data_IF_388867280179
#
_entry.id   IF_388867280179
#
_cell.length_a   1.000
_cell.length_b   1.000
_cell.length_c   1.000
_cell.angle_alpha   90.00
_cell.angle_beta   90.00
_cell.angle_gamma   90.00
#
_symmetry.space_group_name_H-M   'P 1'
#
loop_
_entity.id
_entity.type
_entity.pdbx_description
1 polymer ?
#
# COMPACT_ATOMS: atom_id res chain seq x y z
N UNK A 1 -35.39 27.67 -29.84
CA UNK A 1 -33.40 28.63 -30.10
C UNK A 1 -32.93 27.30 -31.53
N UNK A 2 -33.09 28.12 -32.37
CA UNK A 2 -32.49 27.32 -33.84
C UNK A 2 -30.84 27.76 -33.98
N UNK A 3 -30.21 26.32 -33.84
CA UNK A 3 -28.70 26.19 -33.83
C UNK A 3 -28.77 26.63 -35.57
N UNK A 4 -28.19 27.90 -35.85
CA UNK A 4 -27.43 28.07 -36.98
C UNK A 4 -26.56 26.99 -37.86
N UNK A 5 -26.55 26.72 -39.06
CA UNK A 5 -26.16 25.57 -39.39
C UNK A 5 -24.82 25.68 -39.66
N UNK A 6 -23.97 26.66 -39.23
CA UNK A 6 -22.73 27.48 -39.13
C UNK A 6 -21.11 26.80 -38.33
N UNK A 7 -21.87 25.96 -37.40
CA UNK A 7 -21.04 25.78 -36.49
C UNK A 7 -20.58 24.16 -36.29
N UNK A 8 -20.77 23.48 -36.75
CA UNK A 8 -20.73 21.96 -37.51
C UNK A 8 -19.05 21.78 -38.63
N UNK A 9 -18.30 21.28 -38.25
CA UNK A 9 -17.29 20.74 -39.14
C UNK A 9 -17.85 20.15 -40.29
N UNK A 10 -16.32 19.64 -41.29
CA UNK A 10 -17.75 18.60 -42.30
C UNK A 10 -16.95 17.32 -41.58
N UNK A 11 -16.69 17.09 -41.30
CA UNK A 11 -17.18 15.19 -40.24
C UNK A 11 -18.37 15.57 -39.47
N UNK A 12 -19.03 16.62 -39.57
CA UNK A 12 -20.69 16.46 -38.54
C UNK A 12 -20.69 17.38 -36.96
N UNK A 13 -19.14 17.28 -36.76
CA UNK A 13 -18.91 17.72 -35.05
C UNK A 13 -18.76 19.04 -34.78
N UNK A 14 -19.11 19.40 -33.56
CA UNK A 14 -19.36 20.86 -33.73
C UNK A 14 -17.83 21.35 -33.33
N UNK A 15 -17.38 22.74 -34.09
CA UNK A 15 -16.11 23.29 -33.82
C UNK A 15 -14.90 23.03 -33.13
N UNK A 16 -15.48 22.94 -31.58
CA UNK A 16 -14.89 22.53 -30.23
C UNK A 16 -14.05 21.22 -30.35
N UNK A 17 -15.10 20.25 -30.85
CA UNK A 17 -14.90 18.87 -31.19
C UNK A 17 -14.29 18.31 -32.63
N UNK A 18 -13.38 19.42 -33.02
CA UNK A 18 -13.09 19.39 -34.70
C UNK A 18 -11.59 18.45 -34.46
N UNK A 19 -10.82 18.65 -33.20
CA UNK A 19 -9.55 18.00 -32.81
C UNK A 19 -9.61 16.80 -32.77
N UNK A 20 -8.98 15.90 -33.72
CA UNK A 20 -8.88 14.53 -33.73
C UNK A 20 -8.05 13.99 -32.82
N UNK A 21 -9.12 13.43 -32.17
CA UNK A 21 -8.71 12.42 -31.02
C UNK A 21 -8.11 10.84 -31.04
N UNK A 22 -7.03 10.36 -30.64
CA UNK A 22 -6.73 8.68 -31.12
C UNK A 22 -7.05 8.42 -29.49
N UNK A 23 -7.52 6.80 -30.21
CA UNK A 23 -7.60 5.63 -28.51
C UNK A 23 -6.20 4.82 -28.81
N UNK A 24 -6.29 4.06 -27.90
CA UNK A 24 -5.00 3.11 -28.25
C UNK A 24 -5.39 2.12 -29.13
N UNK A 25 -6.72 1.45 -29.65
CA UNK A 25 -6.89 0.66 -30.73
C UNK A 25 -6.65 1.50 -32.14
N UNK A 26 -6.33 3.09 -32.16
CA UNK A 26 -6.27 3.71 -33.06
C UNK A 26 -4.85 3.46 -34.37
N UNK A 27 -4.06 3.19 -33.14
CA UNK A 27 -2.69 3.37 -33.56
C UNK A 27 -1.60 2.33 -33.33
N UNK A 28 -0.11 1.69 -33.69
CA UNK A 28 0.17 0.96 -33.72
C UNK A 28 1.90 1.48 -33.72
N UNK A 29 2.93 0.79 -32.75
CA UNK A 29 3.98 1.29 -32.47
C UNK A 29 4.73 0.39 -33.79
N UNK A 30 5.61 1.43 -34.71
CA UNK A 30 6.44 0.72 -35.75
C UNK A 30 7.98 0.09 -35.69
N UNK A 31 7.51 -1.21 -35.19
CA UNK A 31 9.15 -2.08 -35.11
C UNK A 31 10.16 -1.23 -35.33
N UNK A 32 11.46 -1.31 -34.84
CA UNK A 32 12.91 -0.97 -35.02
C UNK A 32 13.65 -1.81 -35.00
N UNK A 33 15.08 -1.89 -35.06
CA UNK A 33 16.09 -2.32 -34.93
C UNK A 33 16.56 -1.77 -33.23
N UNK A 34 16.88 -3.43 -32.90
CA UNK A 34 17.26 -3.18 -31.16
C UNK A 34 18.45 -4.16 -30.78
N UNK A 35 19.24 -3.87 -30.04
CA UNK A 35 20.43 -4.62 -29.67
C UNK A 35 20.07 -5.28 -28.46
N UNK A 36 19.37 -4.57 -28.07
CA UNK A 36 18.98 -4.71 -26.51
C UNK A 36 17.86 -6.36 -26.06
N UNK A 37 18.02 -6.96 -25.68
CA UNK A 37 17.19 -8.31 -25.13
C UNK A 37 16.07 -7.75 -24.23
N UNK A 38 15.12 -8.38 -24.32
CA UNK A 38 13.48 -7.43 -23.45
C UNK A 38 13.72 -7.65 -21.96
N UNK A 39 14.95 -9.11 -21.73
CA UNK A 39 15.00 -9.23 -20.14
C UNK A 39 16.15 -7.68 -19.63
N UNK A 40 16.50 -7.48 -20.44
CA UNK A 40 17.76 -6.51 -20.23
C UNK A 40 17.30 -4.94 -20.19
N UNK A 41 16.09 -4.93 -20.34
CA UNK A 41 15.45 -3.41 -20.64
C UNK A 41 14.89 -2.68 -19.11
N UNK A 42 15.04 -1.96 -19.07
CA UNK A 42 14.74 -0.76 -17.65
C UNK A 42 13.28 0.12 -17.86
N UNK A 43 12.15 -0.85 -17.08
CA UNK A 43 11.06 -0.67 -16.77
C UNK A 43 10.80 1.08 -16.10
N UNK A 44 12.19 0.90 -15.36
CA UNK A 44 11.89 2.31 -14.35
C UNK A 44 11.54 3.26 -14.78
N UNK A 45 10.65 4.38 -13.96
CA UNK A 45 9.44 5.16 -14.21
C UNK A 45 9.55 6.36 -12.97
N UNK A 46 8.88 7.48 -13.07
CA UNK A 46 9.02 8.21 -12.18
C UNK A 46 7.28 8.67 -12.26
N UNK A 47 6.47 8.47 -10.74
CA UNK A 47 5.41 8.53 -10.90
C UNK A 47 4.82 10.26 -10.35
N UNK A 48 6.67 11.06 -9.37
CA UNK A 48 6.38 12.40 -9.24
C UNK A 48 7.74 13.11 -9.42
N UNK A 49 8.10 14.02 -9.38
CA UNK A 49 9.24 15.02 -9.55
C UNK A 49 9.94 14.42 -8.24
N UNK A 50 10.02 13.38 -7.30
CA UNK A 50 10.57 12.85 -6.25
C UNK A 50 10.40 11.53 -5.81
N UNK A 51 9.55 10.79 -6.68
CA UNK A 51 9.43 9.08 -6.29
C UNK A 51 9.42 8.89 -7.76
N UNK A 52 10.25 7.74 -8.03
CA UNK A 52 10.54 6.83 -8.93
C UNK A 52 10.09 5.41 -8.51
N UNK A 53 9.59 4.54 -9.33
CA UNK A 53 9.22 2.86 -9.09
C UNK A 53 10.23 2.07 -10.44
N UNK A 54 10.48 0.96 -9.91
CA UNK A 54 10.79 0.08 -10.82
C UNK A 54 10.03 -0.82 -11.88
N UNK A 55 8.64 -0.52 -11.17
CA UNK A 55 7.92 -1.20 -12.22
C UNK A 55 6.63 0.10 -12.39
N UNK A 56 6.07 0.71 -13.98
CA UNK A 56 5.33 1.64 -14.04
C UNK A 56 4.14 1.23 -13.81
N UNK A 57 3.97 0.66 -12.77
CA UNK A 57 2.25 0.22 -12.37
C UNK A 57 2.30 0.82 -10.92
N UNK A 58 0.87 1.62 -11.28
CA UNK A 58 -0.27 2.44 -10.32
C UNK A 58 -1.10 1.80 -9.91
N UNK A 59 -1.65 0.98 -8.62
CA UNK A 59 -2.97 0.56 -8.22
C UNK A 59 -4.15 1.46 -8.06
N UNK A 60 -5.79 1.75 -8.72
CA UNK A 60 -6.60 2.93 -8.71
C UNK A 60 -6.72 3.08 -7.31
N UNK A 61 -6.84 4.30 -7.01
CA UNK A 61 -7.54 4.51 -5.63
C UNK A 61 -9.18 4.63 -5.25
N UNK A 62 -9.36 3.15 -5.94
CA UNK A 62 -10.69 2.98 -5.41
C UNK A 62 -10.88 1.76 -4.42
N UNK A 63 -12.13 1.61 -3.95
CA UNK A 63 -12.47 0.94 -2.54
C UNK A 63 -12.27 -0.36 -2.82
N UNK A 64 -12.50 -1.25 -4.31
CA UNK A 64 -12.55 -2.05 -4.69
C UNK A 64 -11.62 -2.74 -5.06
N UNK A 65 -10.15 -2.05 -5.23
CA UNK A 65 -8.99 -1.95 -5.80
C UNK A 65 -7.74 -1.58 -4.43
N UNK A 66 -7.81 -0.88 -4.09
CA UNK A 66 -6.72 -0.54 -3.37
C UNK A 66 -7.10 0.15 -1.67
N UNK A 67 -6.78 -1.40 -0.65
CA UNK A 67 -6.33 -0.90 0.60
C UNK A 67 -5.10 -1.44 0.92
N UNK A 68 -4.17 -1.16 2.10
CA UNK A 68 -3.68 -1.81 2.29
C UNK A 68 -2.76 -2.87 1.89
N UNK A 69 -3.39 -4.34 2.10
CA UNK A 69 -2.90 -5.67 1.50
C UNK A 69 -2.56 -5.58 -0.66
N UNK A 70 -3.07 -4.67 -0.93
CA UNK A 70 -2.91 -4.20 -2.38
C UNK A 70 -1.81 -3.43 -2.76
N UNK A 71 -1.45 -2.07 -1.81
CA UNK A 71 -0.47 -1.18 -1.67
C UNK A 71 0.68 -1.92 -1.70
N UNK A 72 0.93 -2.78 -0.38
CA UNK A 72 2.09 -3.28 0.09
C UNK A 72 2.62 -5.09 -1.15
N UNK A 73 1.40 -5.06 -1.78
CA UNK A 73 1.92 -6.53 -2.97
C UNK A 73 2.37 -5.41 -3.95
N UNK A 74 1.80 -3.87 -4.40
CA UNK A 74 1.86 -3.00 -5.57
C UNK A 74 3.60 -2.79 -5.33
N UNK A 75 3.94 -2.55 -3.97
CA UNK A 75 5.39 -2.09 -3.43
C UNK A 75 6.40 -3.17 -3.44
N UNK A 76 6.26 -4.16 -3.41
CA UNK A 76 6.98 -5.46 -3.56
C UNK A 76 7.28 -5.75 -4.84
N UNK A 77 6.38 -5.70 -6.19
CA UNK A 77 6.44 -5.89 -6.88
C UNK A 77 7.21 -4.69 -7.69
N UNK A 78 7.48 -3.55 -6.78
CA UNK A 78 7.93 -2.64 -7.31
C UNK A 78 7.11 -1.49 -7.87
N UNK A 79 5.79 -1.84 -8.08
CA UNK A 79 5.06 0.09 -8.73
C UNK A 79 4.93 0.37 -7.09
N UNK A 80 3.78 1.18 -7.44
CA UNK A 80 3.03 1.87 -6.35
C UNK A 80 1.68 1.94 -5.91
N UNK A 81 1.22 1.39 -4.77
CA UNK A 81 -0.66 1.59 -4.55
C UNK A 81 -0.94 3.19 -3.81
N UNK A 82 -1.98 3.56 -4.22
CA UNK A 82 -3.03 4.63 -3.82
C UNK A 82 -4.44 4.41 -3.18
N UNK A 83 -4.26 4.33 -1.47
CA UNK A 83 -5.38 4.05 -1.02
C UNK A 83 -6.54 4.78 -1.38
N UNK A 84 -7.49 4.25 -1.76
CA UNK A 84 -8.78 4.87 -1.63
C UNK A 84 -9.32 5.83 -0.87
N UNK A 85 -10.27 7.22 -0.72
CA UNK A 85 -10.79 7.74 0.48
C UNK A 85 -12.30 7.63 0.65
N UNK A 86 -12.53 6.28 0.01
CA UNK A 86 -14.06 5.87 0.86
C UNK A 86 -14.22 5.29 2.62
N UNK A 87 -13.26 5.92 3.39
CA UNK A 87 -12.71 5.67 4.39
C UNK A 87 -13.16 6.92 5.14
N UNK A 88 -13.27 6.51 6.73
CA UNK A 88 -12.71 7.85 8.07
C UNK A 88 -11.10 8.02 7.26
N UNK A 89 -10.73 9.72 7.75
CA UNK A 89 -9.47 10.16 8.21
C UNK A 89 -8.56 8.93 8.78
N UNK A 90 -9.30 8.68 9.56
CA UNK A 90 -8.73 7.59 10.91
C UNK A 90 -8.32 6.28 10.31
N UNK A 91 -9.23 6.01 9.88
CA UNK A 91 -9.09 4.37 9.18
C UNK A 91 -8.44 4.31 8.03
N UNK A 92 -8.27 5.94 6.83
CA UNK A 92 -7.23 5.81 5.92
C UNK A 92 -6.08 5.58 6.54
N UNK A 93 -5.57 6.53 7.66
CA UNK A 93 -4.19 6.98 8.37
C UNK A 93 -3.57 5.41 8.85
N UNK A 94 -4.73 4.57 9.31
CA UNK A 94 -4.03 3.02 9.93
C UNK A 94 -3.91 2.29 8.65
N UNK A 95 -4.51 2.22 7.43
CA UNK A 95 -3.96 2.08 6.23
C UNK A 95 -3.12 2.11 5.80
N UNK A 96 -2.57 3.48 6.00
CA UNK A 96 -1.12 4.10 5.69
C UNK A 96 0.18 3.41 6.78
N UNK A 97 0.12 3.54 7.61
CA UNK A 97 0.10 3.16 8.60
C UNK A 97 0.89 1.48 8.93
N UNK A 98 -0.47 0.81 8.59
CA UNK A 98 -0.07 -1.11 8.16
C UNK A 98 0.81 -1.23 6.77
N UNK A 99 0.81 -0.20 5.95
CA UNK A 99 1.82 -0.50 4.47
C UNK A 99 3.10 0.46 4.84
N UNK A 100 3.10 1.35 5.74
CA UNK A 100 4.52 1.49 5.90
C UNK A 100 5.92 1.16 6.80
N UNK A 101 5.16 0.24 7.95
CA UNK A 101 5.28 -1.02 9.10
C UNK A 101 5.74 -2.60 7.97
N UNK A 102 5.08 -3.02 7.26
CA UNK A 102 5.24 -4.07 6.17
C UNK A 102 6.55 -4.47 6.03
N UNK A 103 7.62 -3.46 5.79
CA UNK A 103 8.48 -3.59 6.02
C UNK A 103 9.80 -2.76 6.09
N UNK A 104 10.05 -2.19 7.10
CA UNK A 104 11.35 -1.65 7.73
C UNK A 104 12.51 -2.26 7.75
N UNK A 105 13.44 -1.55 7.38
CA UNK A 105 14.72 -2.47 7.67
C UNK A 105 15.55 -2.00 9.08
N UNK A 106 14.68 -0.84 9.90
CA UNK A 106 15.21 -0.28 11.04
C UNK A 106 13.91 0.00 11.98
N UNK A 107 13.30 -0.40 12.38
CA UNK A 107 12.02 0.01 13.17
C UNK A 107 11.91 1.15 14.79
N UNK A 108 11.84 2.28 14.03
CA UNK A 108 12.22 3.60 15.40
C UNK A 108 11.03 3.60 16.20
N UNK A 109 10.09 3.02 16.25
CA UNK A 109 8.46 3.36 16.74
C UNK A 109 7.90 1.41 16.85
N UNK A 110 8.81 0.72 17.32
CA UNK A 110 7.94 -0.33 17.78
C UNK A 110 7.23 -0.72 18.09
N UNK A 111 5.85 -1.47 18.04
CA UNK A 111 5.01 -1.67 18.97
C UNK A 111 5.27 -2.62 19.83
N UNK A 112 4.96 -1.70 21.28
CA UNK A 112 5.19 -2.24 22.29
C UNK A 112 3.90 -3.25 23.15
N UNK A 113 4.15 -3.97 23.91
CA UNK A 113 2.61 -4.16 24.94
C UNK A 113 3.42 -3.84 26.28
N UNK A 114 2.50 -3.80 27.54
CA UNK A 114 2.96 -4.04 28.72
C UNK A 114 3.01 -5.22 29.44
N UNK A 115 3.35 -5.42 30.82
CA UNK A 115 3.66 -6.49 31.26
C UNK A 115 2.47 -7.07 32.26
N UNK A 116 1.96 -6.30 31.95
CA UNK A 116 0.49 -6.76 32.82
C UNK A 116 -0.69 -6.64 31.73
N UNK A 117 -0.37 -6.57 30.10
CA UNK A 117 -1.63 -6.87 29.00
C UNK A 117 -1.28 -8.12 28.98
N UNK A 118 -3.29 -9.03 29.18
CA UNK A 118 -3.19 -10.14 28.69
C UNK A 118 -2.60 -10.92 27.38
N UNK A 119 -2.53 -11.79 27.00
CA UNK A 119 -1.95 -12.71 26.01
C UNK A 119 -2.84 -12.32 24.90
N UNK A 120 -4.35 -12.59 25.56
CA UNK A 120 -5.39 -12.03 24.26
C UNK A 120 -4.96 -10.85 23.45
N UNK A 121 -4.77 -9.01 24.21
CA UNK A 121 -4.65 -8.12 24.29
C UNK A 121 -3.44 -8.07 23.30
N UNK A 122 -2.33 -8.56 23.12
CA UNK A 122 -0.87 -8.85 22.47
C UNK A 122 -1.68 -9.86 21.41
N UNK A 123 -2.38 -10.60 20.98
CA UNK A 123 -2.32 -11.74 19.84
C UNK A 123 -3.23 -11.19 18.79
N UNK A 124 -4.45 -9.66 19.78
CA UNK A 124 -5.37 -8.98 18.83
C UNK A 124 -4.21 -7.69 18.03
N UNK A 125 -3.12 -7.52 18.84
CA UNK A 125 -2.49 -6.66 18.43
C UNK A 125 -1.16 -7.04 17.43
N UNK A 126 -0.95 -8.43 17.33
CA UNK A 126 0.01 -8.86 16.77
C UNK A 126 -0.54 -9.04 15.12
N UNK A 127 -2.02 -9.84 15.40
CA UNK A 127 -2.62 -9.99 14.24
C UNK A 127 -3.00 -8.79 13.91
N UNK A 128 -3.58 -7.29 14.54
CA UNK A 128 -3.70 -6.18 13.48
C UNK A 128 -2.75 -5.69 12.67
N UNK A 129 -1.24 -5.79 13.40
CA UNK A 129 -0.40 -5.02 12.77
C UNK A 129 0.88 -6.46 11.85
N UNK A 130 0.35 -7.91 11.88
CA UNK A 130 0.95 -8.98 11.23
C UNK A 130 2.01 -8.87 11.47
N UNK A 131 2.63 -8.70 12.81
CA UNK A 131 3.52 -9.02 13.79
C UNK A 131 3.68 -10.47 14.36
N UNK A 132 4.89 -10.99 14.34
CA UNK A 132 4.89 -12.35 15.15
C UNK A 132 5.09 -12.21 16.95
N UNK A 133 5.27 -10.73 17.51
CA UNK A 133 5.88 -10.57 18.43
C UNK A 133 6.01 -9.00 18.77
N UNK A 134 6.14 -8.89 19.74
CA UNK A 134 6.45 -7.36 20.66
C UNK A 134 7.21 -7.25 21.58
N UNK A 135 8.03 -6.50 21.68
CA UNK A 135 8.58 -5.63 22.83
C UNK A 135 7.65 -5.51 24.30
N UNK A 136 8.02 -6.24 25.48
CA UNK A 136 7.30 -5.51 26.57
C UNK A 136 8.39 -4.45 27.13
N UNK A 137 7.37 -3.44 27.36
CA UNK A 137 7.93 -2.47 28.11
C UNK A 137 7.10 -1.99 29.38
N UNK A 138 7.84 -1.32 30.76
CA UNK A 138 7.20 -1.08 31.67
C UNK A 138 6.50 0.15 31.36
N UNK A 139 5.95 1.20 32.62
CA UNK A 139 5.54 2.09 32.79
C UNK A 139 6.16 3.21 32.27
N UNK A 140 7.14 3.13 32.69
CA UNK A 140 8.59 4.31 32.39
C UNK A 140 8.99 3.95 30.96
N UNK A 141 8.90 3.13 30.58
CA UNK A 141 9.26 2.96 28.83
C UNK A 141 10.47 2.01 28.56
N UNK A 142 10.53 1.40 29.94
CA UNK A 142 12.31 0.73 30.29
C UNK A 142 11.74 -0.59 28.98
N UNK A 143 12.52 -1.27 28.23
CA UNK A 143 12.43 -2.63 27.75
C UNK A 143 12.54 -3.42 28.81
N UNK A 144 11.80 -4.27 29.44
CA UNK A 144 12.17 -5.92 30.47
C UNK A 144 11.75 -7.46 29.96
N UNK A 145 11.47 -7.07 28.55
CA UNK A 145 11.51 -8.54 27.74
C UNK A 145 10.82 -8.19 26.51
N UNK A 146 10.31 -9.56 25.85
CA UNK A 146 9.70 -9.43 24.69
C UNK A 146 8.70 -10.74 24.56
N UNK A 147 7.90 -10.59 24.34
CA UNK A 147 6.84 -11.88 24.01
C UNK A 147 6.46 -12.12 22.70
N UNK A 148 6.50 -13.63 22.11
CA UNK A 148 6.47 -13.36 20.65
C UNK A 148 5.33 -14.92 20.22
N UNK A 149 5.08 -14.90 19.16
CA UNK A 149 3.80 -15.70 18.79
C UNK A 149 3.85 -17.31 19.60
N UNK A 150 5.65 -17.54 19.50
CA UNK A 150 6.16 -19.16 20.10
C UNK A 150 5.92 -19.42 21.72
N UNK A 151 5.88 -18.01 22.22
CA UNK A 151 5.88 -17.85 23.80
C UNK A 151 4.16 -18.21 23.84
N UNK A 152 3.48 -17.64 23.34
CA UNK A 152 1.93 -17.77 23.46
C UNK A 152 1.04 -18.75 22.76
N UNK A 153 2.03 -19.33 22.26
CA UNK A 153 1.50 -21.11 21.38
C UNK A 153 0.92 -22.13 22.41
N UNK A 154 1.86 -22.05 23.60
CA UNK A 154 1.39 -23.20 24.33
C UNK A 154 0.68 -23.05 25.45
N UNK A 155 0.28 -21.86 25.85
CA UNK A 155 -0.80 -20.95 26.94
C UNK A 155 -2.25 -21.32 26.41
N UNK A 156 -2.72 -21.96 27.46
CA UNK A 156 -4.30 -22.08 26.89
C UNK A 156 -5.02 -21.34 27.40
N UNK A 157 -4.36 -20.48 28.38
CA UNK A 157 -4.98 -19.29 29.32
C UNK A 157 -5.03 -17.87 28.83
N UNK A 158 -5.85 -17.77 27.80
CA UNK A 158 -5.35 -16.34 27.05
C UNK A 158 -5.88 -15.10 27.80
N UNK A 159 -6.05 -15.39 29.02
CA UNK A 159 -6.14 -14.12 30.53
C UNK A 159 -5.34 -14.08 30.86
N UNK A 160 -4.22 -15.05 30.92
CA UNK A 160 -2.84 -14.99 31.41
C UNK A 160 -2.16 -13.67 31.22
N UNK A 161 -0.81 -13.25 32.09
CA UNK A 161 -0.46 -11.67 32.02
C UNK A 161 1.02 -12.25 31.14
N UNK A 162 1.35 -11.08 30.33
CA UNK A 162 2.20 -11.06 29.70
C UNK A 162 3.92 -11.51 30.12
N UNK A 163 4.00 -10.36 31.75
CA UNK A 163 5.04 -11.00 32.33
C UNK A 163 5.48 -12.51 32.93
N UNK A 164 4.32 -13.03 32.79
CA UNK A 164 4.27 -14.68 32.77
C UNK A 164 5.09 -15.69 32.22
N UNK A 165 4.93 -15.04 30.72
CA UNK A 165 5.69 -16.18 29.49
C UNK A 165 6.34 -14.96 28.83
N UNK A 166 6.72 -14.15 28.39
CA UNK A 166 8.05 -12.75 27.87
C UNK A 166 9.17 -13.84 28.29
N UNK A 167 10.10 -13.49 27.42
CA UNK A 167 11.43 -13.82 27.37
C UNK A 167 12.39 -12.65 28.20
#
# INVERSE_FOLDING_TARGET
MSQSPGDLTAAGVPQPFATLGLTFDDVLLQPAESDIIPSAVSTASRVSKRIAVRVPLVSSPMDTVTEARMAIAMAREGGIGVLHRNLSPEDQAQQVDLVKRSESGMITNPITCSPDDTLRQVDALCGQYRISGAPVVDAEGTLVGIVTNRDMRFVTDDSAKVREVMT
#
